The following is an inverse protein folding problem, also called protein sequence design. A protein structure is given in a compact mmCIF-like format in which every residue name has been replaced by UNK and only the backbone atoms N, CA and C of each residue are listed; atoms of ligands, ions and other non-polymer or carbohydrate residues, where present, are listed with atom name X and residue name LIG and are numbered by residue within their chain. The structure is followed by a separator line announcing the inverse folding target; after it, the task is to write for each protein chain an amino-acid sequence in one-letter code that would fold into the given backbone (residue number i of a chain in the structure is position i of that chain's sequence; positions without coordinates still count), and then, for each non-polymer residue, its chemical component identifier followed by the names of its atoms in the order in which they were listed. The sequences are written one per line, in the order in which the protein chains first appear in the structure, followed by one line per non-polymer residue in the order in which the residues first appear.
data_IF_986481295564
#
_entry.id   IF_986481295564
#
_cell.length_a   1.000
_cell.length_b   1.000
_cell.length_c   1.000
_cell.angle_alpha   90.00
_cell.angle_beta   90.00
_cell.angle_gamma   90.00
#
_symmetry.space_group_name_H-M   'P 1'
#
loop_
_entity.id
_entity.type
_entity.pdbx_description
1 polymer ?
#
# COMPACT_ATOMS: atom_id res chain seq x y z
N UNK A 1 27.63 3.03 -13.58
CA UNK A 1 26.40 3.79 -14.09
C UNK A 1 26.09 4.25 -12.77
N UNK A 2 25.56 5.24 -12.55
CA UNK A 2 24.83 5.72 -10.97
C UNK A 2 23.43 6.28 -11.30
N UNK A 3 22.18 6.11 -10.66
CA UNK A 3 20.97 6.98 -10.71
C UNK A 3 20.93 7.89 -9.35
N UNK A 4 19.65 8.45 -9.48
CA UNK A 4 19.02 9.29 -8.41
C UNK A 4 17.86 9.06 -8.01
N UNK A 5 17.48 8.86 -7.29
CA UNK A 5 16.16 9.23 -6.63
C UNK A 5 15.64 9.86 -6.73
N UNK A 6 14.52 10.09 -7.94
CA UNK A 6 13.57 11.07 -7.47
C UNK A 6 12.88 11.44 -6.99
N UNK A 7 11.84 10.39 -6.68
CA UNK A 7 10.50 10.43 -5.23
C UNK A 7 10.66 8.87 -4.58
N UNK A 8 9.88 9.34 -3.38
CA UNK A 8 9.52 8.07 -2.28
C UNK A 8 8.31 8.05 -1.88
N UNK A 9 7.45 6.83 -2.64
CA UNK A 9 6.54 6.95 -2.21
C UNK A 9 6.02 5.41 -1.21
N UNK A 10 5.07 5.84 -0.19
CA UNK A 10 4.68 4.84 0.92
C UNK A 10 3.53 4.30 0.42
N UNK A 11 2.69 3.38 0.86
CA UNK A 11 1.44 2.99 0.35
C UNK A 11 1.18 2.13 1.81
N UNK A 12 0.91 3.03 2.78
CA UNK A 12 0.67 2.25 4.68
C UNK A 12 -0.78 1.21 4.53
N UNK A 13 -1.61 1.38 3.22
CA UNK A 13 -2.76 0.51 3.19
C UNK A 13 -2.86 0.16 1.81
N UNK A 14 -2.86 -1.05 2.05
CA UNK A 14 -3.29 -1.99 0.76
C UNK A 14 -4.13 -1.31 0.00
N UNK A 15 -4.00 -1.50 -1.21
CA UNK A 15 -4.49 -1.20 -2.87
C UNK A 15 -5.12 0.17 -2.30
N UNK A 16 -4.81 1.01 -2.05
CA UNK A 16 -5.57 2.76 -1.22
C UNK A 16 -3.63 3.68 -1.87
N UNK A 17 -4.67 5.14 -1.61
CA UNK A 17 -3.38 5.99 -2.37
C UNK A 17 -2.17 5.86 -1.26
N UNK A 18 -0.89 6.33 -2.09
CA UNK A 18 0.03 6.41 -1.28
C UNK A 18 0.61 7.92 -1.00
N UNK A 19 1.68 7.89 -0.03
CA UNK A 19 2.17 9.31 0.66
C UNK A 19 3.41 9.49 -0.38
N UNK A 20 3.99 10.56 -0.73
CA UNK A 20 5.07 10.79 -0.31
C UNK A 20 5.78 11.28 0.42
N UNK A 21 7.25 10.99 0.28
CA UNK A 21 8.07 11.45 1.76
C UNK A 21 9.38 11.34 1.09
N UNK A 22 9.95 12.80 1.75
CA UNK A 22 11.37 13.17 2.00
C UNK A 22 12.65 12.07 2.13
N UNK A 23 12.49 11.15 3.28
CA UNK A 23 13.33 10.44 3.64
C UNK A 23 12.27 9.18 3.84
N UNK A 24 13.02 7.68 4.17
CA UNK A 24 12.27 6.89 5.10
C UNK A 24 13.74 6.03 5.40
N UNK A 25 13.53 4.67 6.27
CA UNK A 25 13.86 3.48 6.61
C UNK A 25 13.52 2.55 5.65
N UNK A 26 14.69 2.22 5.37
CA UNK A 26 14.46 0.88 4.26
C UNK A 26 14.82 -0.32 5.17
N UNK A 27 14.05 -1.32 5.64
CA UNK A 27 14.19 -2.29 6.14
C UNK A 27 14.56 -3.35 5.42
N UNK A 28 14.51 -4.84 5.88
CA UNK A 28 14.40 -6.08 5.36
C UNK A 28 13.13 -6.71 4.16
N UNK A 29 12.13 -6.28 5.08
CA UNK A 29 10.79 -6.20 3.89
C UNK A 29 10.11 -5.25 3.41
N UNK A 30 10.92 -4.47 3.30
CA UNK A 30 10.58 -2.81 2.52
C UNK A 30 10.48 -1.72 2.98
N UNK A 31 10.26 -0.74 2.93
CA UNK A 31 10.24 0.76 3.27
C UNK A 31 9.70 0.57 4.50
N UNK A 32 9.88 1.03 6.12
CA UNK A 32 9.03 1.70 7.27
C UNK A 32 7.50 2.15 6.68
N UNK A 33 6.87 1.03 7.83
CA UNK A 33 5.62 1.81 7.12
C UNK A 33 4.47 1.10 5.98
N UNK A 34 5.28 1.00 5.02
CA UNK A 34 4.50 0.26 3.24
C UNK A 34 3.76 -0.87 4.10
N UNK A 35 2.56 -1.13 3.37
CA UNK A 35 1.57 -1.98 3.23
C UNK A 35 1.44 -2.72 4.56
N UNK A 36 1.52 -2.42 6.01
CA UNK A 36 1.40 -2.36 7.31
C UNK A 36 -0.67 -2.91 7.62
N UNK A 37 -1.13 -2.48 6.59
CA UNK A 37 -2.46 -2.69 6.91
C UNK A 37 -3.37 -2.91 5.54
N UNK A 38 -4.16 -3.75 5.58
CA UNK A 38 -5.17 -4.15 4.62
C UNK A 38 -6.42 -4.08 5.17
N UNK A 39 -7.55 -3.51 4.13
CA UNK A 39 -8.89 -3.62 4.06
C UNK A 39 -9.55 -5.21 4.30
N UNK A 40 -10.34 -5.57 4.82
CA UNK A 40 -10.93 -7.14 5.00
C UNK A 40 -12.85 -6.78 4.30
N UNK A 41 -13.15 -7.65 3.52
CA UNK A 41 -14.46 -7.63 2.67
C UNK A 41 -15.39 -7.74 3.72
N UNK A 42 -16.34 -6.87 3.93
CA UNK A 42 -17.29 -6.65 5.02
C UNK A 42 -18.94 -7.04 4.19
N UNK A 43 -18.82 -7.64 3.22
CA UNK A 43 -20.12 -7.98 2.05
C UNK A 43 -19.96 -9.30 2.20
N UNK A 44 -21.58 -9.95 2.85
CA UNK A 44 -21.71 -11.26 3.42
C UNK A 44 -21.31 -12.40 2.57
N UNK A 45 -21.08 -12.36 1.20
CA UNK A 45 -20.69 -13.08 0.65
C UNK A 45 -19.00 -13.51 0.70
N UNK A 46 -18.28 -12.39 0.94
CA UNK A 46 -16.83 -11.59 0.95
C UNK A 46 -16.20 -11.72 2.13
N UNK A 47 -17.24 -12.00 3.53
CA UNK A 47 -16.97 -11.48 4.44
C UNK A 47 -15.40 -12.01 5.38
N UNK A 48 -14.37 -11.18 5.58
CA UNK A 48 -13.20 -11.50 6.30
C UNK A 48 -12.09 -12.05 4.69
N UNK A 49 -12.53 -11.68 3.97
CA UNK A 49 -12.00 -12.24 2.58
C UNK A 49 -10.50 -10.44 2.45
N UNK A 50 -9.47 -10.41 1.71
CA UNK A 50 -8.99 -9.16 1.59
C UNK A 50 -9.90 -8.04 0.62
N UNK A 51 -9.94 -7.03 0.89
CA UNK A 51 -10.31 -5.87 -0.04
C UNK A 51 -9.22 -5.30 -0.64
N UNK A 52 -9.40 -5.37 -1.67
CA UNK A 52 -8.44 -4.78 -3.04
C UNK A 52 -9.30 -3.82 -3.93
N UNK A 53 -8.53 -3.25 -4.76
CA UNK A 53 -8.99 -2.43 -5.99
C UNK A 53 -10.18 -3.15 -6.82
N UNK A 54 -9.19 -4.64 -7.39
CA UNK A 54 -10.11 -5.54 -8.00
C UNK A 54 -10.92 -5.83 -7.81
N UNK A 55 -11.55 -5.51 -6.40
CA UNK A 55 -13.23 -5.96 -5.72
C UNK A 55 -13.83 -4.80 -6.49
N UNK A 56 -12.76 -3.28 -5.75
CA UNK A 56 -14.31 -1.61 -5.91
C UNK A 56 -14.12 -1.69 -7.40
N UNK A 57 -15.53 -1.58 -7.59
CA UNK A 57 -16.02 -0.49 -9.03
C UNK A 57 -15.85 0.69 -8.95
N UNK A 58 -15.16 1.19 -7.93
CA UNK A 58 -14.97 2.88 -7.87
C UNK A 58 -14.03 2.99 -8.74
N UNK A 59 -14.18 3.48 -9.94
CA UNK A 59 -14.42 4.17 -11.29
C UNK A 59 -15.48 4.86 -11.63
#
# INVERSE_FOLDING_TARGET
MHGTVAEIWRYPVKSMAGERLESCLVAETGLEGDRRWALVDGQANRAGKPLTIRETELL
#
